data_IF_756652964434
#
_entry.id   IF_756652964434
#
_cell.length_a   1.000
_cell.length_b   1.000
_cell.length_c   1.000
_cell.angle_alpha   90.00
_cell.angle_beta   90.00
_cell.angle_gamma   90.00
#
_symmetry.space_group_name_H-M   'P 1'
#
loop_
_entity.id
_entity.type
_entity.pdbx_description
1 polymer ?
#
# COMPACT_ATOMS: atom_id res chain seq x y z
N UNK A 1 -2.64 8.62 -34.27
CA UNK A 1 -2.62 8.92 -33.53
C UNK A 1 -2.92 8.06 -31.94
N UNK A 2 -2.18 8.21 -30.90
CA UNK A 2 -1.92 7.20 -29.57
C UNK A 2 -3.60 7.16 -29.55
N UNK A 3 -4.45 6.20 -29.12
CA UNK A 3 -4.78 5.94 -28.59
C UNK A 3 -4.97 6.13 -27.06
N UNK A 4 -5.15 7.00 -25.95
CA UNK A 4 -4.63 6.93 -25.07
C UNK A 4 -6.04 5.90 -24.40
N UNK A 5 -5.13 4.87 -23.84
CA UNK A 5 -5.36 3.63 -23.07
C UNK A 5 -5.85 4.74 -21.95
N UNK A 6 -7.69 3.94 -22.08
CA UNK A 6 -8.03 4.62 -20.48
C UNK A 6 -8.08 3.69 -20.22
N UNK A 7 -7.06 4.28 -18.64
CA UNK A 7 -7.09 3.87 -17.27
C UNK A 7 -8.52 3.48 -17.26
N UNK A 8 -8.73 2.99 -16.94
CA UNK A 8 -9.95 2.36 -15.94
C UNK A 8 -10.16 1.35 -14.50
N UNK A 9 -9.74 2.63 -13.59
CA UNK A 9 -9.39 2.46 -11.94
C UNK A 9 -10.47 0.80 -11.72
N UNK A 10 -11.17 0.47 -12.16
CA UNK A 10 -12.13 -0.62 -12.24
C UNK A 10 -11.41 -2.37 -12.34
N UNK A 11 -10.59 -2.50 -12.86
CA UNK A 11 -9.69 -2.81 -13.53
C UNK A 11 -8.09 -3.37 -13.58
N UNK A 12 -7.36 -2.49 -12.75
CA UNK A 12 -6.08 -2.35 -12.61
C UNK A 12 -5.35 -3.77 -12.19
N UNK A 13 -5.14 -4.72 -12.90
CA UNK A 13 -4.33 -5.62 -12.81
C UNK A 13 -3.43 -5.88 -13.28
N UNK A 14 -2.68 -6.04 -12.48
CA UNK A 14 -0.81 -6.36 -12.46
C UNK A 14 -0.23 -7.33 -12.36
N UNK A 15 0.90 -8.37 -13.39
CA UNK A 15 1.28 -10.08 -12.95
C UNK A 15 2.67 -9.56 -12.48
N UNK A 16 3.20 -10.21 -11.62
CA UNK A 16 4.84 -9.44 -10.81
C UNK A 16 5.56 -10.83 -11.63
N UNK A 17 6.30 -10.47 -11.71
CA UNK A 17 7.63 -11.47 -12.10
C UNK A 17 7.20 -13.13 -11.82
N UNK A 18 6.94 -13.04 -10.77
CA UNK A 18 7.08 -14.59 -10.27
C UNK A 18 5.42 -15.33 -10.22
N UNK A 19 4.43 -14.75 -10.99
CA UNK A 19 3.06 -15.05 -11.48
C UNK A 19 2.26 -14.08 -10.00
N UNK A 20 2.80 -13.74 -9.44
CA UNK A 20 1.75 -13.25 -8.44
C UNK A 20 1.18 -12.14 -9.14
N UNK A 21 -0.08 -11.70 -8.56
CA UNK A 21 -1.42 -10.96 -8.97
C UNK A 21 -1.88 -9.57 -8.37
N UNK A 22 -1.73 -8.07 -8.60
CA UNK A 22 -2.33 -7.30 -7.99
C UNK A 22 -3.16 -6.49 -8.48
N UNK A 23 -4.10 -6.67 -7.68
CA UNK A 23 -5.90 -6.17 -8.18
C UNK A 23 -6.08 -5.04 -7.64
N UNK A 24 -6.84 -3.68 -8.19
CA UNK A 24 -7.54 -3.18 -7.69
C UNK A 24 -9.03 -3.99 -6.89
N UNK A 25 -9.17 -3.80 -5.66
CA UNK A 25 -10.50 -5.00 -5.25
C UNK A 25 -12.07 -3.86 -5.08
N UNK A 26 -11.80 -3.22 -5.85
CA UNK A 26 -12.88 -1.63 -6.00
C UNK A 26 -13.16 -1.30 -4.65
N UNK A 27 -12.81 -1.20 -3.25
CA UNK A 27 -12.40 -0.60 -2.10
C UNK A 27 -12.19 0.33 -2.01
N UNK A 28 -12.45 1.55 -0.80
CA UNK A 28 -11.64 1.81 -0.28
C UNK A 28 -11.17 2.11 0.86
N UNK A 29 -10.11 2.64 1.54
CA UNK A 29 -9.87 2.53 2.52
C UNK A 29 -9.85 3.71 3.34
N UNK A 30 -9.94 4.78 4.31
CA UNK A 30 -9.83 5.50 4.74
C UNK A 30 -8.51 5.43 6.27
N UNK A 31 -7.52 6.27 5.67
CA UNK A 31 -6.48 6.76 6.16
C UNK A 31 -6.07 8.05 6.68
N UNK A 32 -5.91 8.22 8.19
CA UNK A 32 -5.71 9.87 8.28
C UNK A 32 -7.13 10.71 7.61
N UNK A 33 -8.13 10.36 7.33
CA UNK A 33 -9.09 11.02 7.00
C UNK A 33 -9.01 11.12 5.28
N UNK A 34 -8.42 10.51 4.71
CA UNK A 34 -8.53 10.71 3.28
C UNK A 34 -8.72 9.15 2.69
N UNK A 35 -9.40 9.03 1.67
CA UNK A 35 -9.74 8.03 1.06
C UNK A 35 -8.50 7.31 0.24
N UNK A 36 -8.32 6.10 -0.14
CA UNK A 36 -7.00 5.58 -0.53
C UNK A 36 -7.79 4.56 -1.11
N UNK A 37 -7.73 3.77 -2.72
CA UNK A 37 -8.15 2.88 -3.00
C UNK A 37 -7.33 1.55 -2.44
N UNK A 38 -8.31 0.55 -2.05
CA UNK A 38 -7.65 -0.58 -1.81
C UNK A 38 -7.19 -1.65 -3.04
N UNK A 39 -6.15 -2.46 -2.61
CA UNK A 39 -5.80 -3.59 -3.14
C UNK A 39 -5.73 -5.21 -2.83
N UNK A 40 -5.32 -5.86 -3.79
CA UNK A 40 -5.63 -7.20 -3.41
C UNK A 40 -4.62 -8.23 -3.92
N UNK A 41 -3.08 -8.53 -3.27
CA UNK A 41 -2.41 -9.01 -3.66
C UNK A 41 -2.90 -10.99 -3.34
N UNK A 42 -3.12 -11.46 -4.97
CA UNK A 42 -2.81 -12.69 -4.88
C UNK A 42 -2.07 -13.37 -4.64
N UNK A 43 -1.47 -14.54 -3.84
CA UNK A 43 -0.16 -15.09 -3.21
C UNK A 43 0.19 -16.58 -3.46
N UNK A 44 0.71 -17.01 -3.89
CA UNK A 44 0.74 -18.61 -2.73
C UNK A 44 0.73 -18.64 -1.39
N UNK A 45 -0.32 -19.93 -0.56
CA UNK A 45 -0.24 -19.64 0.74
C UNK A 45 1.08 -19.43 1.52
N UNK A 46 2.24 -20.13 1.04
CA UNK A 46 3.33 -19.52 1.53
C UNK A 46 3.92 -18.62 1.49
N UNK A 47 4.06 -18.15 0.28
CA UNK A 47 4.38 -16.30 0.04
C UNK A 47 3.20 -15.50 0.56
N UNK A 48 2.15 -15.61 0.74
CA UNK A 48 0.77 -14.91 1.64
C UNK A 48 1.25 -14.79 3.24
N UNK A 49 1.69 -15.94 3.95
CA UNK A 49 2.60 -16.54 5.11
C UNK A 49 3.06 -15.50 5.50
N UNK A 50 4.52 -15.57 4.25
CA UNK A 50 5.87 -14.84 4.40
C UNK A 50 5.72 -13.27 4.62
N UNK A 51 4.72 -12.44 3.36
CA UNK A 51 4.88 -11.42 3.04
C UNK A 51 3.78 -11.14 4.28
N UNK A 52 2.74 -12.04 4.53
CA UNK A 52 1.94 -10.81 6.26
C UNK A 52 3.07 -11.21 7.68
N UNK A 53 3.79 -11.45 7.96
CA UNK A 53 5.19 -11.69 8.91
C UNK A 53 5.31 -10.96 8.56
N UNK A 54 6.30 -9.92 7.22
CA UNK A 54 6.86 -8.81 6.71
C UNK A 54 6.50 -7.45 7.20
N UNK A 55 4.73 -7.61 6.87
CA UNK A 55 4.17 -6.58 6.69
C UNK A 55 3.63 -6.24 8.04
N UNK A 56 3.81 -7.47 9.35
CA UNK A 56 3.40 -7.51 10.34
C UNK A 56 4.54 -6.43 11.40
N UNK A 57 5.71 -7.08 10.95
CA UNK A 57 7.04 -6.25 11.35
C UNK A 57 7.54 -5.33 11.12
N UNK A 58 7.06 -5.00 9.85
CA UNK A 58 6.98 -3.20 8.94
C UNK A 58 6.23 -2.43 10.25
N UNK A 59 5.17 -2.69 10.16
CA UNK A 59 3.76 -1.77 10.93
C UNK A 59 4.31 -1.50 12.22
N UNK A 60 4.95 -2.61 13.04
CA UNK A 60 5.06 -2.44 14.38
C UNK A 60 6.24 -1.31 14.33
N UNK A 61 7.51 -1.50 13.13
CA UNK A 61 8.75 -0.76 13.13
C UNK A 61 8.45 1.21 13.18
N UNK A 62 7.12 1.03 11.86
CA UNK A 62 6.74 2.04 11.56
C UNK A 62 5.99 2.93 12.12
N UNK A 63 5.15 2.46 13.56
CA UNK A 63 4.59 2.83 14.65
C UNK A 63 5.11 3.63 15.47
N UNK A 64 6.65 3.08 15.85
CA UNK A 64 8.00 3.79 16.44
C UNK A 64 7.77 4.95 15.88
N UNK A 65 8.28 5.10 14.64
CA UNK A 65 9.21 5.90 13.95
C UNK A 65 7.89 7.55 13.78
N UNK A 66 6.52 6.78 13.36
CA UNK A 66 5.87 8.08 13.38
C UNK A 66 5.00 8.47 14.63
N UNK A 67 5.15 8.12 15.73
CA UNK A 67 5.03 8.07 17.31
C UNK A 67 5.94 9.32 17.70
N UNK A 68 7.25 9.99 17.05
CA UNK A 68 8.00 10.62 17.39
C UNK A 68 7.52 11.76 17.47
N UNK A 69 6.92 12.80 18.03
CA UNK A 69 6.73 14.15 17.54
C UNK A 69 8.13 14.64 16.87
N UNK A 70 7.65 15.53 15.61
CA UNK A 70 8.85 16.06 15.46
C UNK A 70 8.90 17.28 16.77
N UNK A 71 10.30 17.38 17.39
CA UNK A 71 10.10 18.35 17.58
C UNK A 71 10.36 19.77 16.91
N UNK A 72 9.42 20.96 16.79
CA UNK A 72 9.10 22.22 16.48
C UNK A 72 10.51 22.82 17.16
N UNK A 73 11.54 22.36 16.62
CA UNK A 73 12.75 23.66 16.88
C UNK A 73 12.27 24.90 16.65
N UNK A 74 11.63 25.80 17.29
CA UNK A 74 10.93 27.05 17.20
C UNK A 74 12.54 27.41 17.35
N UNK A 75 13.29 28.11 16.68
CA UNK A 75 14.25 29.10 16.23
C UNK A 75 14.07 30.14 17.31
N UNK A 76 15.13 30.15 19.02
CA UNK A 76 14.99 31.25 19.45
C UNK A 76 15.69 32.39 19.53
N UNK A 77 15.08 33.13 19.39
CA UNK A 77 15.18 34.62 19.01
C UNK A 77 16.73 35.01 19.63
#
# INVERSE_FOLDING_TARGET
>A
MAEATQFNPDRLRVALDHGEVVELDGGTLVLDGEESPSVVLRLTPWRARSVARVLEEWSAVSRVFHRAPRPILTEVE
#
